data_IF_375324249744
#
_entry.id   IF_375324249744
#
_cell.length_a   1.000
_cell.length_b   1.000
_cell.length_c   1.000
_cell.angle_alpha   90.00
_cell.angle_beta   90.00
_cell.angle_gamma   90.00
#
_symmetry.space_group_name_H-M   'P 1'
#
loop_
_entity.id
_entity.type
_entity.pdbx_description
1 polymer ?
#
# COMPACT_ATOMS: atom_id res chain seq x y z
N UNK A 1 56.61 15.70 -2.76
CA UNK A 1 55.08 16.22 -2.53
C UNK A 1 53.81 15.11 -3.29
N UNK A 2 53.69 13.99 -2.70
CA UNK A 2 52.47 13.36 -3.56
C UNK A 2 51.46 12.77 -2.26
N UNK A 3 50.06 13.80 -2.12
CA UNK A 3 49.45 13.31 -1.66
C UNK A 3 48.44 11.92 -2.53
N UNK A 4 48.32 10.91 -1.63
CA UNK A 4 47.65 9.96 -2.06
C UNK A 4 46.44 10.24 -1.63
N UNK A 5 45.47 10.66 -1.96
CA UNK A 5 44.02 10.18 -2.04
C UNK A 5 43.30 9.00 -1.38
N UNK A 6 43.45 8.71 -0.41
CA UNK A 6 42.14 7.49 -0.51
C UNK A 6 40.49 7.91 -0.08
N UNK A 7 40.55 7.65 -1.27
CA UNK A 7 38.69 7.78 -1.52
C UNK A 7 38.51 6.71 0.03
N UNK A 8 37.70 6.76 1.12
CA UNK A 8 36.54 6.01 1.65
C UNK A 8 35.54 6.13 1.01
N UNK A 9 35.19 4.90 0.43
CA UNK A 9 33.98 4.27 0.25
C UNK A 9 33.07 4.50 1.39
N UNK A 10 32.51 5.13 1.34
CA UNK A 10 31.01 5.22 3.00
C UNK A 10 30.34 4.08 2.01
N UNK A 11 31.09 2.88 2.65
CA UNK A 11 29.32 1.89 2.52
C UNK A 11 27.75 2.26 3.38
N UNK A 12 27.39 3.23 2.47
CA UNK A 12 26.28 3.27 3.03
C UNK A 12 25.48 1.83 3.32
N UNK A 13 25.65 1.18 4.81
CA UNK A 13 25.02 0.20 5.24
C UNK A 13 23.37 0.79 5.01
N UNK A 14 22.45 0.13 4.23
CA UNK A 14 21.39 0.08 3.63
C UNK A 14 20.62 -0.69 4.67
N UNK A 15 20.66 0.07 6.50
CA UNK A 15 19.41 -0.28 7.40
C UNK A 15 18.53 -0.42 6.94
N UNK A 16 17.70 -1.84 6.58
CA UNK A 16 16.13 -2.41 5.84
C UNK A 16 15.56 -0.70 6.99
N UNK A 17 14.36 -0.08 6.16
CA UNK A 17 13.67 1.06 6.96
C UNK A 17 13.06 -0.18 7.82
N UNK A 18 12.57 0.66 9.08
CA UNK A 18 12.25 0.08 10.38
C UNK A 18 11.18 0.53 9.81
N UNK A 19 9.81 -0.64 9.71
CA UNK A 19 8.87 -0.71 8.93
C UNK A 19 7.58 -0.09 10.53
N UNK A 20 6.45 0.68 10.59
CA UNK A 20 5.45 1.11 11.23
C UNK A 20 4.91 -0.02 11.97
N UNK A 21 5.03 -1.64 11.53
CA UNK A 21 4.41 -2.76 12.17
C UNK A 21 5.56 -2.89 13.10
N UNK A 22 6.79 -2.17 12.97
CA UNK A 22 8.02 -2.68 14.06
C UNK A 22 7.98 -1.59 15.09
N UNK A 23 7.25 -0.57 15.07
CA UNK A 23 7.50 0.45 16.28
C UNK A 23 7.04 -0.50 17.63
N UNK A 24 6.99 -0.59 18.70
CA UNK A 24 7.16 -0.23 20.05
C UNK A 24 6.86 0.54 20.71
N UNK A 25 6.44 0.55 22.39
CA UNK A 25 6.57 1.58 22.91
C UNK A 25 7.65 2.13 23.65
N UNK A 26 8.74 2.16 22.91
CA UNK A 26 9.91 2.72 23.12
C UNK A 26 10.46 3.46 22.06
N UNK A 27 9.90 2.74 21.10
CA UNK A 27 10.89 3.21 19.72
C UNK A 27 9.22 3.38 18.50
N UNK A 28 8.98 4.45 17.75
CA UNK A 28 9.04 4.60 16.56
C UNK A 28 10.04 4.36 15.04
N UNK A 29 8.87 3.70 14.15
CA UNK A 29 9.48 3.81 12.86
C UNK A 29 9.85 5.30 12.68
N UNK A 30 11.29 5.41 11.58
CA UNK A 30 11.78 6.78 11.33
C UNK A 30 10.52 7.22 10.63
N UNK A 31 9.85 7.05 9.54
CA UNK A 31 8.95 7.25 8.90
C UNK A 31 7.60 7.37 9.73
N UNK A 32 7.33 6.75 10.71
CA UNK A 32 5.97 7.55 11.33
C UNK A 32 6.80 8.84 12.71
N UNK A 33 7.93 8.39 12.97
CA UNK A 33 8.06 9.67 13.73
C UNK A 33 8.26 10.99 12.94
N UNK A 34 8.81 10.88 11.67
CA UNK A 34 9.37 11.91 10.74
C UNK A 34 7.70 12.81 10.31
N UNK A 35 6.57 11.81 9.69
CA UNK A 35 5.37 12.38 9.74
C UNK A 35 4.32 12.87 10.33
N UNK A 36 4.49 12.53 11.87
CA UNK A 36 3.91 12.71 13.04
C UNK A 36 4.15 14.49 13.67
N UNK A 37 5.33 15.07 12.90
CA UNK A 37 5.75 16.20 13.66
C UNK A 37 4.82 17.46 12.42
N UNK A 38 4.49 17.15 11.59
CA UNK A 38 3.55 17.80 10.79
C UNK A 38 2.15 17.93 10.91
N UNK A 39 1.79 17.15 12.46
CA UNK A 39 0.55 17.12 12.63
C UNK A 39 0.59 18.46 14.09
N UNK A 40 -0.75 19.02 13.69
CA UNK A 40 -1.13 20.07 15.19
C UNK A 40 -0.71 19.61 16.41
N UNK A 41 -0.78 20.71 16.86
CA UNK A 41 -0.71 20.22 18.69
C UNK A 41 -2.29 19.87 19.24
N UNK A 42 -3.26 19.86 18.60
CA UNK A 42 -4.73 20.16 18.47
C UNK A 42 -5.23 18.62 17.89
N UNK A 43 -4.35 17.82 17.26
CA UNK A 43 -4.70 16.53 16.73
C UNK A 43 -4.88 15.54 17.00
N UNK A 44 -6.22 15.28 16.98
CA UNK A 44 -7.05 14.22 17.12
C UNK A 44 -6.88 13.01 17.12
N UNK A 45 -7.61 11.83 17.32
CA UNK A 45 -7.20 10.15 17.19
C UNK A 45 -6.85 10.33 16.05
N UNK A 46 -8.25 10.75 15.32
CA UNK A 46 -8.29 10.32 13.97
C UNK A 46 -6.69 11.13 13.06
N UNK A 47 -6.49 12.22 13.93
CA UNK A 47 -5.71 12.50 12.55
C UNK A 47 -3.88 11.42 12.51
N UNK A 48 -4.28 10.90 14.01
CA UNK A 48 -2.55 10.17 14.49
C UNK A 48 -3.36 8.89 13.56
N UNK A 49 -4.12 8.59 13.04
CA UNK A 49 -4.59 7.49 12.41
C UNK A 49 -4.43 7.25 11.02
N UNK A 50 -4.64 8.61 10.56
CA UNK A 50 -4.61 8.53 9.04
C UNK A 50 -3.13 9.36 8.97
N UNK A 51 -2.65 9.73 9.65
CA UNK A 51 -0.84 9.73 9.60
C UNK A 51 -0.42 8.45 9.39
N UNK A 52 -0.61 7.47 10.05
CA UNK A 52 -0.57 6.10 10.33
C UNK A 52 -0.99 5.87 8.84
N UNK A 53 -1.33 5.82 8.34
CA UNK A 53 -2.08 5.22 7.15
C UNK A 53 -1.23 5.83 5.44
N UNK A 54 -1.17 6.90 5.84
CA UNK A 54 0.17 7.59 5.16
C UNK A 54 1.68 6.54 5.03
N UNK A 55 2.01 6.25 6.28
CA UNK A 55 3.05 5.85 5.75
C UNK A 55 2.69 4.20 5.72
N UNK A 56 1.87 3.45 5.87
CA UNK A 56 1.55 2.25 5.19
C UNK A 56 1.42 2.14 4.28
N UNK A 57 0.73 3.28 3.31
CA UNK A 57 0.56 3.67 1.73
C UNK A 57 2.11 3.44 1.30
N UNK A 58 2.72 4.22 1.44
CA UNK A 58 4.10 4.59 1.36
C UNK A 58 5.06 3.18 1.34
N UNK A 59 4.51 2.51 2.06
CA UNK A 59 5.58 1.55 2.52
C UNK A 59 4.56 0.52 1.89
N UNK A 60 3.74 0.06 1.05
CA UNK A 60 3.29 -0.44 0.00
C UNK A 60 3.37 0.34 -0.97
N UNK A 61 4.31 1.07 -1.41
CA UNK A 61 4.98 1.78 -2.64
C UNK A 61 3.94 2.64 -3.43
N UNK A 62 2.61 3.39 -2.70
CA UNK A 62 2.30 4.31 -2.72
C UNK A 62 2.87 5.79 -2.16
N UNK A 63 3.10 6.65 -3.28
CA UNK A 63 3.38 7.99 -2.71
C UNK A 63 2.17 9.69 -3.05
N UNK A 64 2.60 10.42 -2.29
CA UNK A 64 1.72 11.86 -3.01
C UNK A 64 2.43 12.06 -3.58
N UNK A 65 2.02 12.40 -4.70
CA UNK A 65 2.29 13.40 -5.81
C UNK A 65 3.15 14.78 -5.33
N UNK A 66 4.57 15.05 -5.85
CA UNK A 66 5.18 16.09 -5.41
C UNK A 66 4.59 17.19 -6.45
N UNK A 67 4.30 18.42 -5.58
CA UNK A 67 4.01 19.72 -6.70
C UNK A 67 5.19 19.98 -7.62
N UNK A 68 6.76 19.74 -6.61
CA UNK A 68 7.79 19.94 -7.41
C UNK A 68 8.46 18.83 -8.30
N UNK A 69 8.41 19.43 -9.57
CA UNK A 69 8.63 18.89 -10.59
C UNK A 69 10.48 18.40 -11.04
N UNK A 70 11.14 18.65 -10.18
CA UNK A 70 12.49 18.24 -10.26
C UNK A 70 13.44 17.00 -9.84
N UNK A 71 12.71 16.23 -9.16
CA UNK A 71 13.26 15.17 -9.14
C UNK A 71 12.81 13.45 -9.06
N UNK A 72 13.23 12.84 -10.29
CA UNK A 72 12.81 11.42 -10.25
C UNK A 72 13.70 10.57 -9.31
N UNK A 73 13.87 11.09 -8.48
CA UNK A 73 14.31 10.09 -7.25
C UNK A 73 13.33 9.46 -6.52
N UNK A 74 13.57 8.13 -6.15
CA UNK A 74 12.43 7.56 -5.24
C UNK A 74 12.37 8.32 -3.62
N UNK A 75 10.94 8.42 -3.79
CA UNK A 75 10.14 9.21 -2.59
C UNK A 75 11.07 8.57 -1.84
N UNK A 76 11.50 8.60 -0.65
CA UNK A 76 12.11 8.43 0.56
C UNK A 76 11.64 8.17 1.55
N UNK A 77 10.66 6.81 2.13
CA UNK A 77 10.06 7.21 3.41
C UNK A 77 10.55 8.02 4.73
N UNK A 78 11.59 8.29 4.43
CA UNK A 78 12.24 9.48 5.66
C UNK A 78 11.82 11.03 5.54
N UNK A 79 11.29 11.30 4.30
CA UNK A 79 11.00 12.35 3.56
C UNK A 79 9.24 12.94 3.75
N UNK A 80 8.36 11.59 4.13
CA UNK A 80 7.15 11.56 4.05
C UNK A 80 6.28 13.24 4.56
N UNK A 81 5.22 13.83 4.00
CA UNK A 81 4.98 14.98 4.18
C UNK A 81 4.04 15.07 4.32
N UNK A 82 2.43 15.34 5.26
CA UNK A 82 1.27 15.77 4.98
C UNK A 82 0.71 17.06 4.15
N UNK A 83 0.26 16.39 3.33
CA UNK A 83 -0.51 17.70 2.15
C UNK A 83 -1.03 18.47 2.75
N UNK A 84 -1.10 20.16 3.02
CA UNK A 84 -1.86 21.06 3.39
C UNK A 84 -3.43 20.75 3.30
N UNK A 85 -3.68 20.62 2.31
CA UNK A 85 -5.29 20.36 2.14
C UNK A 85 -5.97 18.47 2.65
N UNK A 86 -5.34 17.73 3.02
CA UNK A 86 -5.45 16.57 3.47
C UNK A 86 -6.56 16.24 4.26
N UNK A 87 -7.08 17.36 5.01
CA UNK A 87 -8.32 17.36 5.46
C UNK A 87 -9.24 18.52 5.55
N UNK A 88 -10.51 18.56 5.65
CA UNK A 88 -11.44 19.75 5.14
C UNK A 88 -12.26 20.05 6.44
N UNK A 89 -11.97 21.59 6.20
CA UNK A 89 -11.97 22.03 7.57
C UNK A 89 -13.78 21.87 7.92
N UNK A 90 -14.51 21.89 7.07
CA UNK A 90 -15.89 22.17 6.97
C UNK A 90 -16.52 20.71 7.62
N UNK A 91 -15.84 19.75 6.62
CA UNK A 91 -16.45 18.39 7.18
C UNK A 91 -15.76 17.77 8.08
N UNK A 92 -14.39 17.75 8.19
CA UNK A 92 -13.37 16.96 8.79
C UNK A 92 -12.92 15.70 8.09
N UNK A 93 -13.47 15.48 6.66
CA UNK A 93 -13.38 14.26 5.54
C UNK A 93 -11.55 14.22 5.08
N UNK A 94 -10.96 13.49 5.32
CA UNK A 94 -9.82 13.71 4.86
C UNK A 94 -9.81 13.03 3.34
N UNK A 95 -8.86 13.71 2.11
CA UNK A 95 -8.88 12.80 1.12
C UNK A 95 -7.61 13.76 0.01
N UNK A 96 -7.34 12.59 0.27
CA UNK A 96 -5.18 12.50 -0.77
C UNK A 96 -5.29 11.54 -1.76
N UNK A 97 -4.73 12.24 -2.49
CA UNK A 97 -4.42 11.34 -4.13
C UNK A 97 -2.81 10.87 -3.73
N UNK A 98 -2.99 9.66 -4.59
CA UNK A 98 -1.59 9.15 -4.46
C UNK A 98 -1.00 8.10 -5.58
N UNK A 99 -0.12 7.74 -5.83
CA UNK A 99 0.21 7.94 -7.20
C UNK A 99 1.10 6.15 -6.74
N UNK A 100 1.14 5.08 -7.33
CA UNK A 100 2.13 3.40 -7.48
C UNK A 100 3.72 4.19 -7.95
N UNK A 101 4.65 3.68 -6.67
CA UNK A 101 5.66 3.58 -7.59
C UNK A 101 6.03 3.02 -8.38
N UNK A 102 7.10 3.54 -9.97
CA UNK A 102 6.63 3.11 -11.06
C UNK A 102 5.88 2.79 -12.17
N UNK A 103 4.82 3.08 -11.59
CA UNK A 103 3.25 3.24 -12.60
C UNK A 103 3.11 4.83 -12.56
N UNK A 104 3.33 5.91 -13.52
CA UNK A 104 2.84 7.29 -13.98
C UNK A 104 1.69 6.82 -14.70
N UNK A 105 0.80 7.82 -14.56
CA UNK A 105 -0.22 7.63 -14.98
C UNK A 105 -1.53 7.42 -14.49
N UNK A 106 -1.76 6.62 -13.10
CA UNK A 106 -2.40 6.16 -12.41
C UNK A 106 -2.44 6.71 -11.11
N UNK A 107 -3.90 7.47 -10.61
CA UNK A 107 -3.98 8.00 -9.48
C UNK A 107 -4.74 7.16 -8.76
N UNK A 108 -4.22 6.87 -7.74
CA UNK A 108 -5.47 6.92 -6.46
C UNK A 108 -5.98 7.77 -5.39
N UNK A 109 -7.23 7.54 -5.28
CA UNK A 109 -7.82 8.30 -4.09
C UNK A 109 -7.97 7.76 -2.87
N UNK A 110 -7.40 8.31 -1.76
CA UNK A 110 -8.17 7.76 -0.51
C UNK A 110 -9.04 8.79 0.02
N UNK A 111 -10.33 8.33 0.17
CA UNK A 111 -11.03 9.14 1.55
C UNK A 111 -11.49 8.57 2.34
N UNK A 112 -11.27 9.39 3.70
CA UNK A 112 -11.73 8.83 5.15
C UNK A 112 -12.48 9.42 5.69
N UNK A 113 -13.34 9.26 6.31
CA UNK A 113 -14.45 9.73 6.81
C UNK A 113 -14.35 9.73 8.35
N UNK A 114 -14.62 10.15 8.90
CA UNK A 114 -14.69 10.42 10.86
C UNK A 114 -16.60 9.90 11.01
N UNK A 115 -16.75 9.01 11.42
CA UNK A 115 -18.08 8.42 12.23
C UNK A 115 -18.02 8.19 13.66
N UNK A 116 -18.08 8.94 14.26
CA UNK A 116 -17.96 8.88 16.26
C UNK A 116 -16.17 8.83 16.53
N UNK A 117 -16.08 7.38 16.76
CA UNK A 117 -14.30 6.99 16.94
C UNK A 117 -14.28 5.57 15.76
N UNK A 118 -14.86 5.80 14.69
CA UNK A 118 -15.01 4.92 13.77
C UNK A 118 -14.16 5.49 12.32
N UNK A 119 -13.02 5.25 11.81
CA UNK A 119 -12.75 5.67 10.22
C UNK A 119 -13.22 4.84 9.51
N UNK A 120 -14.15 5.38 8.15
CA UNK A 120 -14.43 4.73 7.10
C UNK A 120 -13.40 5.07 5.66
N UNK A 121 -12.70 4.12 5.15
CA UNK A 121 -11.68 4.55 4.40
C UNK A 121 -12.20 3.83 2.97
N UNK A 122 -12.38 4.39 2.14
CA UNK A 122 -12.43 4.29 0.14
C UNK A 122 -11.15 4.57 -0.57
N UNK A 123 -10.62 3.79 -0.64
CA UNK A 123 -9.43 3.30 -1.30
C UNK A 123 -9.99 2.80 -3.13
N UNK A 124 -9.27 3.83 -3.57
CA UNK A 124 -9.81 3.13 -5.51
C UNK A 124 -8.64 4.15 -6.14
N UNK A 125 -8.07 2.94 -7.51
CA UNK A 125 -7.39 3.35 -8.93
C UNK A 125 -8.66 4.29 -9.05
N UNK A 126 -8.28 5.85 -9.87
CA UNK A 126 -8.53 6.81 -11.06
C UNK A 126 -8.80 6.04 -12.19
N UNK A 127 -9.63 4.77 -12.53
CA UNK A 127 -9.82 4.21 -13.77
C UNK A 127 -10.61 3.83 -14.19
N UNK A 128 -11.17 3.49 -15.43
CA UNK A 128 -12.39 3.23 -16.14
C UNK A 128 -12.50 1.65 -15.09
N UNK A 129 -14.05 1.39 -14.65
CA UNK A 129 -14.20 0.34 -14.36
C UNK A 129 -14.08 0.01 -12.47
N UNK A 130 -14.28 1.23 -12.15
CA UNK A 130 -13.76 1.73 -10.63
C UNK A 130 -14.22 0.74 -9.75
N UNK A 131 -13.37 -0.11 -9.52
CA UNK A 131 -13.51 -1.03 -7.73
C UNK A 131 -13.21 -0.30 -6.52
N UNK A 132 -14.14 0.03 -5.71
CA UNK A 132 -13.37 0.95 -4.57
C UNK A 132 -13.70 -0.23 -3.47
N UNK A 133 -12.46 -0.36 -2.86
CA UNK A 133 -12.38 -0.84 -1.46
C UNK A 133 -12.50 -0.32 -0.15
N UNK A 134 -12.77 -0.80 0.27
CA UNK A 134 -13.93 0.34 1.58
C UNK A 134 -13.30 -0.88 2.84
N UNK A 135 -12.77 0.01 3.92
CA UNK A 135 -12.77 -0.83 5.38
C UNK A 135 -13.04 0.32 6.04
N UNK A 136 -13.44 0.18 7.90
CA UNK A 136 -13.78 0.56 8.52
C UNK A 136 -12.42 0.32 10.10
N UNK A 137 -12.06 1.12 10.46
CA UNK A 137 -11.55 0.94 11.81
C UNK A 137 -11.69 1.67 13.01
N UNK A 138 -11.89 1.12 14.11
CA UNK A 138 -12.11 1.48 15.40
C UNK A 138 -10.65 1.85 15.39
N UNK A 139 -10.76 3.42 15.96
CA UNK A 139 -9.55 4.68 15.88
C UNK A 139 -9.16 3.96 17.62
N UNK A 140 -9.57 3.92 18.47
CA UNK A 140 -9.22 3.85 19.88
C UNK A 140 -8.41 2.77 20.11
N UNK A 141 -8.52 1.64 19.31
CA UNK A 141 -8.27 0.12 19.12
C UNK A 141 -7.03 0.22 18.93
N UNK A 142 -5.99 1.45 17.90
CA UNK A 142 -5.10 0.99 17.54
C UNK A 142 -4.11 2.42 17.96
N UNK A 143 -5.28 3.98 18.37
CA UNK A 143 -4.51 5.14 18.60
C UNK A 143 -4.86 5.15 20.44
N UNK A 144 -4.29 5.35 21.42
CA UNK A 144 -4.57 6.13 22.63
C UNK A 144 -4.00 7.59 22.73
N UNK A 145 -5.38 8.29 22.62
CA UNK A 145 -5.34 9.42 22.92
C UNK A 145 -4.69 10.33 23.96
N UNK A 146 -4.98 9.35 25.64
CA UNK A 146 -4.65 9.61 26.61
C UNK A 146 -2.98 9.21 26.97
N UNK A 147 -1.97 8.92 26.09
CA UNK A 147 -0.94 9.05 26.09
C UNK A 147 -0.10 10.41 25.80
N UNK A 148 0.61 11.07 26.73
CA UNK A 148 1.42 12.11 26.01
C UNK A 148 2.72 11.46 25.51
N UNK A 149 3.10 10.66 25.73
CA UNK A 149 4.15 10.25 24.68
C UNK A 149 4.25 9.80 23.61
N UNK A 150 4.81 10.09 22.02
CA UNK A 150 4.00 9.20 20.85
C UNK A 150 4.24 8.40 20.45
N UNK A 151 5.57 7.36 21.35
CA UNK A 151 5.27 6.15 20.89
C UNK A 151 4.53 5.09 21.56
N UNK A 152 4.33 5.00 23.12
CA UNK A 152 2.80 4.91 23.88
C UNK A 152 1.64 5.20 22.93
N UNK A 153 1.48 5.98 22.05
CA UNK A 153 0.45 6.50 21.52
C UNK A 153 -0.10 5.65 20.82
N UNK A 154 0.25 4.75 19.62
CA UNK A 154 0.18 3.98 18.86
C UNK A 154 0.12 2.59 19.29
N UNK A 155 -0.86 1.52 19.42
CA UNK A 155 -0.89 0.17 20.11
C UNK A 155 -1.57 -0.93 18.57
N UNK A 156 -0.90 -1.97 18.96
CA UNK A 156 -1.22 -3.19 17.92
C UNK A 156 -1.12 -2.62 16.39
N UNK A 157 -0.05 -2.03 16.18
CA UNK A 157 0.55 -1.75 15.00
C UNK A 157 0.42 -2.74 14.12
N UNK A 158 1.76 -3.69 14.30
CA UNK A 158 1.35 -4.96 13.34
C UNK A 158 0.06 -5.58 13.08
N UNK A 159 -0.78 -5.64 13.95
CA UNK A 159 -1.96 -6.39 13.50
C UNK A 159 -2.56 -5.35 12.52
N UNK A 160 -2.85 -4.08 13.00
CA UNK A 160 -3.51 -2.76 11.81
C UNK A 160 -2.55 -2.70 10.83
N UNK A 161 -1.10 -2.71 10.53
CA UNK A 161 -0.61 -3.08 9.44
C UNK A 161 -1.00 -4.25 8.81
N UNK A 162 -1.09 -5.05 8.96
CA UNK A 162 -1.16 -6.32 8.25
C UNK A 162 -2.82 -6.30 7.67
N UNK A 163 -3.63 -6.10 8.22
CA UNK A 163 -5.07 -5.70 8.25
C UNK A 163 -5.23 -4.50 6.41
N UNK A 164 -4.90 -3.24 7.02
CA UNK A 164 -4.26 -2.65 6.13
C UNK A 164 -4.07 -2.72 4.74
N UNK A 165 -2.86 -3.25 4.79
CA UNK A 165 -2.39 -4.59 3.83
C UNK A 165 -2.93 -5.57 3.09
N UNK A 166 -3.51 -6.38 3.60
CA UNK A 166 -4.24 -7.35 3.04
C UNK A 166 -5.70 -6.66 2.54
N UNK A 167 -6.07 -6.06 3.25
CA UNK A 167 -8.03 -5.50 2.83
C UNK A 167 -7.98 -4.38 1.67
N UNK A 168 -6.86 -3.51 1.57
CA UNK A 168 -6.82 -2.14 0.97
C UNK A 168 -5.84 -1.97 0.52
N UNK A 169 -4.46 -1.64 0.66
CA UNK A 169 -3.23 -1.55 -0.08
C UNK A 169 -2.75 -2.36 -0.92
N UNK A 170 -3.00 -3.39 -0.99
CA UNK A 170 -2.87 -4.74 -1.86
C UNK A 170 -3.46 -5.25 -3.17
N UNK A 171 -4.96 -4.52 -2.88
CA UNK A 171 -5.82 -5.52 -3.77
C UNK A 171 -5.59 -3.87 -4.49
N UNK A 172 -5.74 -2.60 -4.15
CA UNK A 172 -5.77 -1.58 -5.25
C UNK A 172 -3.99 -1.62 -5.90
N UNK A 173 -3.25 -1.82 -5.20
CA UNK A 173 -2.05 -2.07 -6.02
C UNK A 173 -1.76 -3.04 -6.94
N UNK A 174 -2.61 -4.47 -7.07
CA UNK A 174 -2.90 -5.25 -7.72
C UNK A 174 -4.05 -4.64 -8.81
N UNK A 175 -4.48 -3.84 -8.78
CA UNK A 175 -5.22 -3.59 -9.71
C UNK A 175 -5.03 -2.19 -10.72
N UNK A 176 -4.11 -1.90 -9.98
CA UNK A 176 -3.27 -0.49 -10.29
C UNK A 176 -2.11 -1.07 -11.67
N UNK A 177 -1.19 -2.40 -11.05
CA UNK A 177 -0.38 -3.15 -11.85
C UNK A 177 -1.23 -3.75 -13.00
N UNK A 178 -2.25 -4.50 -13.02
CA UNK A 178 -3.15 -4.90 -13.89
C UNK A 178 -3.13 -3.75 -14.67
N UNK A 179 -4.62 -2.88 -14.44
CA UNK A 179 -4.22 -1.58 -15.74
C UNK A 179 -2.83 -0.97 -16.02
N UNK A 180 -2.03 -0.83 -15.65
CA UNK A 180 -0.90 -0.49 -16.13
C UNK A 180 -0.50 -1.69 -17.26
N UNK A 181 -0.61 -2.90 -17.50
CA UNK A 181 -0.17 -3.86 -18.27
C UNK A 181 1.24 -4.34 -17.52
N UNK A 182 1.52 -4.22 -15.91
CA UNK A 182 2.96 -4.30 -15.38
C UNK A 182 2.78 -5.59 -14.77
N UNK A 183 3.85 -6.32 -14.87
CA UNK A 183 3.46 -7.68 -14.27
C UNK A 183 4.01 -7.35 -12.57
N UNK A 184 2.89 -7.89 -12.04
CA UNK A 184 2.70 -7.66 -10.87
C UNK A 184 3.04 -8.84 -9.75
N UNK A 185 3.05 -8.92 -8.22
CA UNK A 185 2.83 -10.15 -7.14
C UNK A 185 1.72 -11.24 -7.19
N UNK A 186 1.11 -10.29 -8.35
CA UNK A 186 -0.35 -10.90 -7.77
C UNK A 186 -0.39 -12.28 -9.13
N UNK A 187 -1.05 -13.12 -9.24
CA UNK A 187 -1.33 -14.24 -9.96
C UNK A 187 -2.49 -13.45 -11.07
N UNK A 188 -3.17 -12.52 -10.83
CA UNK A 188 -3.75 -11.84 -12.19
C UNK A 188 -3.30 -10.64 -12.65
N UNK A 189 -1.73 -10.36 -12.11
CA UNK A 189 -0.81 -9.24 -12.70
C UNK A 189 -0.01 -10.23 -14.04
N UNK A 190 0.02 -11.82 -14.01
CA UNK A 190 0.80 -12.91 -14.66
C UNK A 190 0.39 -12.68 -16.06
N UNK A 191 1.80 -12.93 -16.81
CA UNK A 191 1.16 -13.39 -18.52
C UNK A 191 0.31 -14.24 -18.64
N UNK A 192 -0.31 -14.28 -19.35
CA UNK A 192 -1.65 -15.30 -19.75
C UNK A 192 -0.91 -17.25 -19.87
N UNK A 193 0.42 -16.84 -20.32
CA UNK A 193 1.22 -18.08 -20.54
C UNK A 193 1.45 -18.28 -19.55
N UNK A 194 1.68 -18.08 -18.12
CA UNK A 194 2.48 -18.35 -17.31
C UNK A 194 1.10 -18.85 -15.98
N UNK A 195 0.32 -17.98 -16.64
CA UNK A 195 -1.06 -18.88 -15.95
C UNK A 195 -2.07 -20.15 -15.93
N UNK A 196 -2.33 -19.93 -17.68
CA UNK A 196 -1.84 -21.24 -18.41
C UNK A 196 -1.33 -22.73 -17.36
N UNK A 197 0.63 -22.31 -17.83
CA UNK A 197 1.19 -22.89 -17.08
C UNK A 197 0.90 -23.48 -15.58
N UNK A 198 0.55 -22.43 -14.40
CA UNK A 198 0.21 -22.50 -13.12
C UNK A 198 -0.89 -23.15 -13.28
N UNK A 199 -2.11 -23.50 -14.22
CA UNK A 199 -3.27 -23.91 -13.95
C UNK A 199 -3.17 -25.00 -14.54
N UNK A 200 -2.18 -25.69 -15.87
CA UNK A 200 -2.06 -27.34 -16.05
C UNK A 200 -1.53 -28.52 -14.71
N UNK A 201 -0.74 -27.24 -13.51
CA UNK A 201 -0.14 -27.90 -12.98
C UNK A 201 -1.59 -28.13 -11.58
N UNK A 202 -2.60 -27.31 -11.61
CA UNK A 202 -3.23 -27.66 -10.78
C UNK A 202 -4.17 -29.26 -10.51
N UNK A 203 -4.39 -29.66 -9.53
CA UNK A 203 -5.79 -30.60 -9.28
C UNK A 203 -6.66 -30.33 -9.69
N UNK A 204 -7.67 -31.10 -10.40
CA UNK A 204 -8.98 -30.69 -10.67
C UNK A 204 -9.71 -30.08 -10.01
N UNK A 205 -10.30 -30.06 -8.85
CA UNK A 205 -11.05 -29.43 -7.86
C UNK A 205 -10.31 -28.08 -8.12
N UNK A 206 -9.17 -27.70 -7.56
CA UNK A 206 -8.33 -26.39 -7.48
C UNK A 206 -8.42 -25.23 -8.82
N UNK A 207 -8.43 -26.22 -9.92
CA UNK A 207 -9.27 -25.51 -11.01
C UNK A 207 -10.46 -25.14 -10.76
N UNK A 208 -11.29 -25.80 -10.80
CA UNK A 208 -12.76 -25.20 -10.30
C UNK A 208 -13.12 -24.47 -9.85
N UNK A 209 -12.43 -24.36 -8.53
CA UNK A 209 -12.12 -23.60 -7.57
C UNK A 209 -12.06 -21.50 -8.37
N UNK A 210 -10.83 -22.09 -8.47
CA UNK A 210 -10.05 -20.86 -9.42
C UNK A 210 -11.41 -20.43 -10.43
N UNK A 211 -11.66 -20.89 -11.27
CA UNK A 211 -12.58 -20.85 -12.04
C UNK A 211 -13.92 -19.80 -12.17
N UNK A 212 -14.37 -20.13 -10.59
CA UNK A 212 -15.56 -19.92 -10.11
C UNK A 212 -15.42 -18.66 -9.72
N UNK A 213 -14.10 -17.82 -9.18
CA UNK A 213 -13.25 -16.94 -8.36
C UNK A 213 -13.85 -15.93 -9.19
N UNK A 214 -13.22 -15.89 -10.55
CA UNK A 214 -13.61 -14.58 -11.50
C UNK A 214 -13.57 -15.07 -13.11
N UNK A 215 -14.34 -14.04 -13.62
CA UNK A 215 -14.63 -14.34 -15.22
C UNK A 215 -12.73 -14.39 -15.88
N UNK A 216 -12.26 -13.45 -15.52
CA UNK A 216 -10.85 -14.00 -16.49
C UNK A 216 -10.21 -15.04 -16.21
N UNK A 217 -10.36 -15.68 -14.90
CA UNK A 217 -9.83 -16.77 -14.37
C UNK A 217 -10.57 -18.11 -15.10
N UNK A 218 -11.94 -17.78 -15.11
CA UNK A 218 -13.00 -18.75 -16.10
C UNK A 218 -12.16 -19.00 -17.69
N UNK A 219 -12.24 -18.02 -18.24
CA UNK A 219 -11.38 -18.06 -19.93
C UNK A 219 -9.99 -18.90 -19.78
N UNK A 220 -9.75 -18.67 -18.92
CA UNK A 220 -7.54 -19.00 -18.69
C UNK A 220 -7.74 -20.79 -18.79
N UNK A 221 -8.87 -20.69 -18.00
CA UNK A 221 -9.25 -22.55 -17.31
C UNK A 221 -9.35 -23.47 -18.63
N UNK A 222 -10.22 -22.47 -19.74
CA UNK A 222 -10.57 -23.26 -20.57
C UNK A 222 -9.52 -23.34 -21.78
N UNK A 223 -8.79 -22.21 -22.11
CA UNK A 223 -7.77 -22.48 -22.47
C UNK A 223 -6.54 -23.48 -22.09
N UNK A 224 -6.59 -23.85 -20.82
CA UNK A 224 -5.65 -24.46 -20.09
C UNK A 224 -5.97 -25.93 -20.25
N UNK A 225 -7.56 -26.27 -19.95
CA UNK A 225 -8.05 -27.13 -20.25
C UNK A 225 -8.00 -27.92 -21.67
N UNK A 226 -8.35 -27.11 -23.05
CA UNK A 226 -8.21 -27.45 -24.33
C UNK A 226 -6.14 -28.12 -24.12
N UNK A 227 -5.39 -27.20 -23.96
CA UNK A 227 -3.76 -27.64 -24.08
C UNK A 227 -3.67 -29.10 -22.84
N UNK A 228 -4.41 -29.24 -21.62
CA UNK A 228 -4.35 -30.68 -21.23
C UNK A 228 -4.64 -31.98 -21.86
N UNK A 229 -6.05 -31.40 -22.69
CA UNK A 229 -6.41 -32.70 -23.53
C UNK A 229 -5.50 -33.15 -24.42
N UNK A 230 -4.85 -32.14 -25.23
CA UNK A 230 -3.93 -32.18 -26.64
C UNK A 230 -2.26 -33.04 -25.85
N UNK A 231 -1.95 -32.81 -25.10
CA UNK A 231 -0.86 -33.36 -24.48
C UNK A 231 -0.97 -35.16 -23.76
N UNK A 232 -2.09 -35.39 -23.47
CA UNK A 232 -2.54 -36.66 -23.28
C UNK A 232 -3.15 -37.70 -24.77
N UNK A 233 -3.00 -36.70 -25.63
CA UNK A 233 -3.46 -37.35 -27.12
C UNK A 233 -2.26 -37.74 -28.04
N UNK A 234 -1.12 -37.74 -27.48
CA UNK A 234 0.24 -37.72 -28.09
C UNK A 234 1.25 -38.84 -27.24
#
# INVERSE_FOLDING_TARGET
>A
MYHVFAKRKKYSEMLEPILAEDSTFMKLAPSLSGILKYLDEHATHHDYMVALLIVLLAESGFYLPSTDSDNLQRPNLRSLRIPKDWKSQETGIYEMYFQLQNVQNINCKLIVVPLGDVLVLNFFPLTQGKVTYTMSIRTLKYVNPYSSDLCGRYIHLKAMSHRFKNELSTPVRSDVLYEAKVMGPSLQALPTELKIKIFVMLDFYSLIRIARCNSHFYEVYKQARVRRLKTKSG
#
